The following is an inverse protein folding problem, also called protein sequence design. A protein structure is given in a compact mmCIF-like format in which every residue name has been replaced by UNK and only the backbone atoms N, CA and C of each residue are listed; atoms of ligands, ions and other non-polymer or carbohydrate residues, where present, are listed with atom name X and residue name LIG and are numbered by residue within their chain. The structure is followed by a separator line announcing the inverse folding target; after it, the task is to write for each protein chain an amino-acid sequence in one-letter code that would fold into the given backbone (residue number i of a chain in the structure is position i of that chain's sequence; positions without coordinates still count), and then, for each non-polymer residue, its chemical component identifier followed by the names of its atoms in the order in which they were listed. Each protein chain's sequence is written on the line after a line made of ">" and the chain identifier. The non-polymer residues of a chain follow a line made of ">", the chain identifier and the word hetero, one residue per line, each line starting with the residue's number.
data_IF_709060229438
#
_entry.id   IF_709060229438
#
_cell.length_a   1.000
_cell.length_b   1.000
_cell.length_c   1.000
_cell.angle_alpha   90.00
_cell.angle_beta   90.00
_cell.angle_gamma   90.00
#
_symmetry.space_group_name_H-M   'P 1'
#
loop_
_entity.id
_entity.type
_entity.pdbx_description
1 polymer ?
#
# COMPACT_ATOMS: atom_id res chain seq x y z
N UNK A 1 -16.00 1.05 7.78
CA UNK A 1 -15.92 2.34 6.82
C UNK A 1 -14.82 2.54 6.29
N UNK A 2 -14.28 2.86 5.33
CA UNK A 2 -12.91 3.27 4.80
C UNK A 2 -12.58 4.39 4.87
N UNK A 3 -11.35 4.02 6.17
CA UNK A 3 -10.85 5.24 6.04
C UNK A 3 -9.38 5.84 5.92
N UNK A 4 -8.40 5.12 5.19
CA UNK A 4 -7.13 5.43 4.55
C UNK A 4 -7.44 4.40 3.27
N UNK A 5 -6.24 4.75 2.27
CA UNK A 5 -6.25 4.59 0.84
C UNK A 5 -4.62 4.46 0.52
N UNK A 6 -4.09 3.75 -0.20
CA UNK A 6 -2.88 4.24 -0.92
C UNK A 6 -2.96 5.59 -2.21
N UNK A 7 -1.98 6.67 -2.62
CA UNK A 7 -2.21 7.16 -3.42
C UNK A 7 -2.23 6.97 -4.95
N UNK A 8 -2.11 5.60 -4.89
CA UNK A 8 -3.08 4.49 -6.31
C UNK A 8 -4.55 4.96 -6.24
N UNK A 9 -5.05 4.54 -5.17
CA UNK A 9 -6.36 4.51 -5.18
C UNK A 9 -7.35 5.89 -5.97
N UNK A 10 -7.48 5.79 -7.06
CA UNK A 10 -7.56 6.80 -8.27
C UNK A 10 -9.30 6.42 -9.04
N UNK A 11 -9.70 5.09 -8.58
CA UNK A 11 -10.48 4.42 -9.08
C UNK A 11 -11.57 4.09 -8.03
N UNK A 12 -13.37 4.58 -8.27
CA UNK A 12 -14.01 5.47 -8.65
C UNK A 12 -13.00 6.61 -8.49
N UNK A 13 -13.55 7.78 -9.27
CA UNK A 13 -13.06 9.30 -9.20
C UNK A 13 -12.64 9.99 -7.40
N UNK A 14 -13.91 9.43 -6.30
CA UNK A 14 -13.83 9.73 -5.49
C UNK A 14 -13.70 8.78 -4.41
N UNK A 15 -12.50 7.83 -4.99
CA UNK A 15 -12.04 6.96 -4.07
C UNK A 15 -10.95 7.57 -2.76
N UNK A 16 -10.28 8.62 -3.04
CA UNK A 16 -9.60 9.16 -2.31
C UNK A 16 -11.10 10.51 -1.32
N UNK A 17 -11.77 10.59 -1.74
CA UNK A 17 -12.77 12.13 -1.06
C UNK A 17 -12.85 11.65 0.73
N UNK A 18 -12.64 12.42 1.35
CA UNK A 18 -12.39 12.56 2.66
C UNK A 18 -11.87 10.74 3.39
N UNK A 19 -10.75 10.64 3.04
CA UNK A 19 -9.66 9.58 3.10
C UNK A 19 -8.68 10.07 3.50
N UNK A 20 -7.76 9.62 4.29
CA UNK A 20 -6.57 10.04 4.81
C UNK A 20 -5.44 9.02 3.85
N UNK A 21 -4.43 9.51 2.69
CA UNK A 21 -3.44 8.94 1.94
C UNK A 21 -2.76 8.49 2.88
N UNK A 22 -2.71 6.82 3.53
CA UNK A 22 -1.64 6.23 4.17
C UNK A 22 -0.12 5.38 3.46
N UNK A 23 -0.36 5.19 2.14
CA UNK A 23 0.69 4.88 1.58
C UNK A 23 1.17 6.03 0.54
N UNK A 24 2.03 6.55 0.36
CA UNK A 24 2.91 7.42 -0.48
C UNK A 24 3.61 6.71 -1.81
N UNK A 25 4.54 7.37 -2.53
CA UNK A 25 4.94 6.52 -3.56
C UNK A 25 5.53 7.70 -4.42
N UNK A 26 6.19 7.32 -5.35
CA UNK A 26 7.10 8.17 -6.26
C UNK A 26 5.51 8.94 -7.34
N UNK A 27 5.48 9.97 -7.62
CA UNK A 27 4.90 10.48 -9.02
C UNK A 27 5.73 10.42 -10.14
N UNK A 28 5.49 9.20 -10.80
CA UNK A 28 5.94 8.88 -12.54
C UNK A 28 4.91 9.57 -13.27
N UNK A 29 3.76 10.83 -13.11
CA UNK A 29 3.15 10.98 -13.98
C UNK A 29 3.32 11.49 -15.21
N UNK A 30 4.67 12.24 -15.25
CA UNK A 30 5.13 13.22 -16.06
C UNK A 30 6.33 12.14 -16.63
N UNK A 31 6.90 11.03 -16.29
CA UNK A 31 8.13 10.47 -16.86
C UNK A 31 7.80 9.15 -17.96
N UNK A 32 8.53 9.30 -19.01
CA UNK A 32 8.16 8.19 -19.96
C UNK A 32 8.63 6.40 -19.33
N UNK A 33 8.30 5.84 -20.13
CA UNK A 33 8.43 4.32 -19.18
C UNK A 33 9.88 4.18 -19.22
N UNK A 34 11.00 4.74 -20.04
CA UNK A 34 12.06 4.74 -20.22
C UNK A 34 13.27 5.25 -18.55
N UNK A 35 12.47 6.33 -18.34
CA UNK A 35 12.88 7.33 -17.24
C UNK A 35 12.38 6.68 -16.26
N UNK A 36 11.40 6.36 -15.93
CA UNK A 36 10.37 5.05 -14.81
C UNK A 36 11.49 4.04 -14.46
N UNK A 37 11.54 3.66 -15.85
CA UNK A 37 12.92 2.15 -15.66
C UNK A 37 13.76 2.16 -15.09
N UNK A 38 14.70 3.46 -14.95
CA UNK A 38 15.69 3.90 -14.75
C UNK A 38 15.91 4.57 -13.61
N UNK A 39 14.90 5.36 -12.82
CA UNK A 39 14.28 5.74 -11.72
C UNK A 39 14.02 4.58 -11.10
N UNK A 40 13.19 3.68 -11.00
CA UNK A 40 12.78 2.64 -10.18
C UNK A 40 14.49 2.05 -9.82
N UNK A 41 15.46 1.26 -11.50
CA UNK A 41 16.56 0.88 -10.90
C UNK A 41 17.59 0.97 -9.92
N UNK A 42 17.54 2.96 -10.33
CA UNK A 42 18.39 3.52 -9.32
C UNK A 42 17.67 3.70 -7.80
N UNK A 43 16.95 3.41 -7.58
CA UNK A 43 16.39 3.46 -6.40
C UNK A 43 16.85 2.23 -5.53
N UNK A 44 16.20 1.04 -6.53
CA UNK A 44 16.65 -0.20 -5.48
C UNK A 44 17.87 -0.87 -5.55
N UNK A 45 18.62 0.43 -6.90
CA UNK A 45 20.09 0.04 -6.44
C UNK A 45 20.61 0.49 -4.96
N UNK A 46 20.18 1.89 -4.75
CA UNK A 46 20.75 2.72 -3.89
C UNK A 46 20.36 1.78 -2.25
N UNK A 47 18.78 1.10 -2.67
CA UNK A 47 18.55 0.28 -1.41
C UNK A 47 17.29 1.46 -0.54
N UNK A 48 16.84 2.04 -1.41
CA UNK A 48 15.54 3.01 -1.21
C UNK A 48 14.48 2.40 -1.24
N UNK A 49 13.38 2.40 -0.64
CA UNK A 49 11.99 2.16 -1.01
C UNK A 49 11.25 3.16 -2.06
N UNK A 50 10.25 2.49 -2.48
CA UNK A 50 9.81 3.05 -3.26
C UNK A 50 8.52 3.63 -3.22
N UNK A 51 7.96 3.13 -2.12
CA UNK A 51 6.62 3.42 -1.72
C UNK A 51 7.07 3.81 0.26
N UNK A 52 6.27 4.85 0.81
CA UNK A 52 6.34 5.11 1.57
C UNK A 52 4.88 4.43 3.16
N UNK A 53 4.74 4.19 3.91
CA UNK A 53 3.98 4.69 4.92
C UNK A 53 3.81 5.15 5.56
N UNK A 54 2.51 6.32 5.56
CA UNK A 54 2.76 7.59 6.83
C UNK A 54 1.99 7.16 7.77
N UNK A 55 2.89 7.21 8.96
CA UNK A 55 2.19 6.54 10.31
C UNK A 55 1.70 7.45 11.27
N UNK A 56 1.72 8.66 10.54
CA UNK A 56 0.33 9.57 11.50
C UNK A 56 -0.65 10.11 10.69
N UNK A 57 -0.45 9.37 9.08
CA UNK A 57 -1.98 9.40 8.49
C UNK A 57 -2.26 7.71 9.31
N UNK A 58 -1.65 6.84 9.44
CA UNK A 58 -1.96 5.90 10.07
C UNK A 58 -3.10 5.63 11.43
N UNK A 59 -1.95 6.45 12.15
CA UNK A 59 -2.43 6.56 13.63
C UNK A 59 -3.60 7.48 13.30
N UNK A 60 -3.96 8.62 12.46
CA UNK A 60 -5.07 9.55 12.54
C UNK A 60 -6.55 8.53 12.15
N UNK A 61 -6.31 7.79 11.22
CA UNK A 61 -7.34 6.75 11.09
C UNK A 61 -7.56 5.90 11.93
N UNK A 62 -6.71 5.50 12.92
CA UNK A 62 -7.31 4.22 14.21
C UNK A 62 -7.87 3.45 13.50
N UNK A 63 -7.18 2.62 12.65
CA UNK A 63 -7.90 1.26 11.85
C UNK A 63 -8.16 0.07 12.94
N UNK A 64 -9.68 -0.48 12.48
CA UNK A 64 -9.67 -1.97 13.15
C UNK A 64 -8.83 -3.21 12.26
N UNK A 65 -8.88 -2.81 10.83
CA UNK A 65 -8.10 -3.66 9.92
C UNK A 65 -7.81 -3.00 8.79
N UNK A 66 -6.30 -3.34 8.30
CA UNK A 66 -5.92 -3.36 7.85
C UNK A 66 -5.48 -4.30 6.33
N UNK A 67 -5.92 -3.87 5.28
CA UNK A 67 -5.61 -4.86 3.99
C UNK A 67 -4.45 -4.44 3.12
N UNK A 68 -3.52 -5.74 3.16
CA UNK A 68 -2.39 -5.13 2.95
C UNK A 68 -1.52 -6.32 1.57
N UNK A 69 -0.49 -6.22 0.83
CA UNK A 69 -0.81 -6.89 0.02
C UNK A 69 0.57 -7.21 0.10
N UNK A 70 1.26 -8.51 -0.24
CA UNK A 70 2.57 -8.83 -0.16
C UNK A 70 3.03 -9.58 -1.23
N UNK A 71 2.97 -8.92 -2.40
CA UNK A 71 3.04 -9.14 -4.34
C UNK A 71 4.78 -9.35 -4.28
N UNK A 72 5.48 -8.09 -4.09
CA UNK A 72 6.65 -7.67 -4.14
C UNK A 72 7.18 -6.12 -3.59
N UNK A 73 8.49 -6.14 -2.91
CA UNK A 73 9.26 -4.73 -2.71
C UNK A 73 8.94 -3.59 -3.84
N UNK A 74 9.03 -4.20 -4.71
CA UNK A 74 8.71 -3.47 -5.93
C UNK A 74 7.08 -2.61 -6.38
N UNK A 75 6.14 -3.36 -5.86
CA UNK A 75 4.59 -3.38 -6.31
C UNK A 75 4.07 -2.90 -5.34
N UNK A 76 4.65 -3.08 -3.69
CA UNK A 76 3.53 -2.24 -2.31
C UNK A 76 4.38 -2.14 -1.43
N UNK A 77 4.09 -1.81 -0.30
CA UNK A 77 4.93 -1.83 0.89
C UNK A 77 4.55 -3.17 1.13
N UNK A 78 5.99 -3.57 1.75
CA UNK A 78 6.34 -5.14 2.25
C UNK A 78 5.72 -5.51 3.57
N UNK A 79 4.98 -6.27 3.70
CA UNK A 79 4.47 -6.75 4.83
C UNK A 79 5.16 -6.43 6.40
N UNK A 80 6.31 -6.49 6.17
CA UNK A 80 6.85 -6.24 7.85
C UNK A 80 6.66 -4.73 8.00
N UNK A 81 6.59 -4.15 6.87
CA UNK A 81 6.59 -2.69 7.35
C UNK A 81 5.71 -2.10 8.17
N UNK A 82 4.69 -2.87 7.74
CA UNK A 82 2.89 -2.50 8.26
C UNK A 82 2.88 -2.99 9.46
N UNK A 83 3.32 -4.51 9.57
CA UNK A 83 3.69 -4.95 11.12
C UNK A 83 4.59 -4.53 12.06
N UNK A 84 5.33 -3.47 11.76
CA UNK A 84 6.20 -2.67 12.70
C UNK A 84 5.76 -1.48 12.87
N UNK A 85 4.74 -0.71 11.75
CA UNK A 85 3.76 0.24 11.90
C UNK A 85 2.98 0.16 13.07
N UNK A 86 2.37 -1.07 12.68
CA UNK A 86 0.96 -1.23 13.72
C UNK A 86 1.88 -1.87 15.11
N UNK A 87 2.84 -2.49 15.43
CA UNK A 87 3.75 -2.29 16.75
C UNK A 87 4.10 -0.72 17.41
N UNK A 88 4.76 -0.01 16.14
CA UNK A 88 5.39 1.44 16.74
C UNK A 88 4.09 1.96 17.41
N UNK A 89 3.21 1.99 16.42
CA UNK A 89 1.56 2.94 16.83
C UNK A 89 0.60 2.41 18.17
N UNK A 90 1.29 0.80 18.50
CA UNK A 90 0.49 0.72 19.84
C UNK A 90 -0.83 0.36 18.97
N UNK A 91 -1.09 0.18 17.81
CA UNK A 91 -2.33 -0.26 16.73
C UNK A 91 -2.72 -1.36 17.44
N UNK A 92 -4.69 -1.95 17.67
CA UNK A 92 -4.89 -2.54 17.97
C UNK A 92 -5.95 -3.10 16.28
N UNK A 93 -4.75 -3.12 15.49
CA UNK A 93 -5.66 -3.77 13.88
C UNK A 93 -5.09 -4.92 13.44
N UNK A 94 -6.18 -5.57 13.23
CA UNK A 94 -5.77 -6.78 12.36
C UNK A 94 -5.41 -6.89 11.19
N UNK A 95 -4.16 -6.96 10.81
CA UNK A 95 -3.92 -6.69 9.64
C UNK A 95 -4.39 -8.32 8.58
N UNK A 96 -4.24 -7.94 7.42
CA UNK A 96 -4.86 -9.05 6.59
C UNK A 96 -4.19 -9.27 5.15
N UNK A 97 -3.34 -10.09 5.31
CA UNK A 97 -2.43 -10.04 3.95
C UNK A 97 -3.35 -11.08 2.77
N UNK A 98 -3.67 -10.14 1.44
CA UNK A 98 -3.84 -10.91 0.60
C UNK A 98 -2.93 -10.73 -0.37
N UNK A 99 -2.47 -11.91 -0.75
CA UNK A 99 -1.26 -12.36 -1.44
C UNK A 99 -1.68 -13.67 -2.64
N UNK A 100 -2.30 -13.41 -3.58
CA UNK A 100 -2.91 -14.23 -4.13
C UNK A 100 -1.79 -15.41 -5.73
N UNK A 101 -1.69 -16.33 -5.84
CA UNK A 101 -0.50 -16.62 -6.50
C UNK A 101 -1.26 -17.98 -7.76
N UNK A 102 -2.62 -17.85 -7.69
CA UNK A 102 -3.50 -18.26 -8.60
C UNK A 102 -4.53 -17.35 -8.96
N UNK A 103 -5.33 -17.81 -10.50
CA UNK A 103 -6.43 -17.33 -10.66
C UNK A 103 -7.81 -17.83 -9.78
N UNK A 104 -7.74 -18.97 -9.46
CA UNK A 104 -8.25 -19.29 -8.30
C UNK A 104 -8.62 -18.08 -6.43
N UNK A 105 -7.26 -18.45 -6.24
CA UNK A 105 -6.95 -17.50 -5.01
C UNK A 105 -7.47 -15.93 -4.87
N UNK A 106 -7.25 -15.60 -6.38
CA UNK A 106 -7.74 -14.13 -6.76
C UNK A 106 -9.66 -13.76 -6.77
N UNK A 107 -9.82 -14.97 -7.23
CA UNK A 107 -11.64 -15.01 -6.50
C UNK A 107 -11.71 -15.36 -5.29
N UNK A 108 -10.93 -16.22 -4.57
CA UNK A 108 -11.31 -16.01 -3.21
C UNK A 108 -11.10 -15.06 -2.43
N UNK A 109 -9.99 -14.19 -3.03
CA UNK A 109 -9.67 -13.23 -2.07
C UNK A 109 -10.86 -11.73 -2.28
N UNK A 110 -11.77 -12.28 -3.35
CA UNK A 110 -13.17 -11.39 -3.42
C UNK A 110 -13.78 -11.60 -1.88
N UNK A 111 -13.82 -12.81 -1.62
CA UNK A 111 -14.69 -13.07 -0.59
C UNK A 111 -14.12 -12.69 0.90
N UNK A 112 -12.58 -13.08 0.51
CA UNK A 112 -12.09 -12.98 1.53
C UNK A 112 -12.14 -11.48 2.37
N UNK A 113 -12.26 -10.13 1.49
CA UNK A 113 -12.12 -8.95 1.79
C UNK A 113 -14.01 -8.44 1.69
N UNK A 114 -14.70 -9.41 1.63
CA UNK A 114 -16.58 -9.34 1.88
C UNK A 114 -17.34 -9.19 0.14
#
# INVERSE_FOLDING_TARGET
>A
QLLGVTFECNFPAEARQGREIVVGGMDTKHLTPLEIDELVRARLAAGDELYSLDDAALARCNPDLILSQDLCRVCAVPSGEVDLAVTRLNCQATVLQIDPHSLAEVIDSVQTVG
#
